data_IF_356763992414
#
_entry.id   IF_356763992414
#
_cell.length_a   1.000
_cell.length_b   1.000
_cell.length_c   1.000
_cell.angle_alpha   90.00
_cell.angle_beta   90.00
_cell.angle_gamma   90.00
#
_symmetry.space_group_name_H-M   'P 1'
#
loop_
_entity.id
_entity.type
_entity.pdbx_description
1 polymer ?
#
# COMPACT_ATOMS: atom_id res chain seq x y z
N UNK A 1 -23.91 -21.32 58.94
CA UNK A 1 -25.02 -21.27 58.17
C UNK A 1 -25.07 -20.34 57.03
N UNK A 2 -23.78 -19.69 56.58
CA UNK A 2 -23.76 -19.15 55.39
C UNK A 2 -23.17 -19.85 54.03
N UNK A 3 -24.43 -19.88 53.00
CA UNK A 3 -23.68 -20.36 52.15
C UNK A 3 -23.38 -19.03 50.92
N UNK A 4 -21.97 -18.88 50.59
CA UNK A 4 -21.45 -18.08 49.89
C UNK A 4 -21.78 -18.42 48.61
N UNK A 5 -22.81 -17.46 47.37
CA UNK A 5 -22.86 -17.70 46.49
C UNK A 5 -22.00 -17.39 45.36
N UNK A 6 -21.13 -17.92 44.88
CA UNK A 6 -19.63 -17.78 43.77
C UNK A 6 -20.52 -17.30 42.43
N UNK A 7 -20.66 -16.20 42.05
CA UNK A 7 -20.43 -15.66 40.59
C UNK A 7 -19.46 -15.92 39.84
N UNK A 8 -20.21 -16.94 39.50
CA UNK A 8 -18.98 -17.13 37.93
C UNK A 8 -19.01 -16.18 37.06
N UNK A 9 -18.32 -15.36 36.97
CA UNK A 9 -17.67 -15.10 35.94
C UNK A 9 -17.77 -15.44 34.78
N UNK A 10 -18.29 -15.69 33.70
CA UNK A 10 -17.54 -16.35 32.49
C UNK A 10 -17.27 -15.28 31.32
N UNK A 11 -15.74 -15.53 31.93
CA UNK A 11 -14.88 -14.77 31.02
C UNK A 11 -15.04 -15.56 29.91
N UNK A 12 -16.05 -14.88 28.83
CA UNK A 12 -16.10 -15.49 27.31
C UNK A 12 -14.36 -15.57 26.78
N UNK A 13 -13.48 -16.64 26.67
CA UNK A 13 -12.50 -16.08 25.89
C UNK A 13 -12.71 -16.64 24.82
N UNK A 14 -12.58 -15.61 24.25
CA UNK A 14 -12.84 -15.22 22.07
C UNK A 14 -10.89 -16.30 22.18
N UNK A 15 -11.42 -17.58 21.75
CA UNK A 15 -10.23 -18.57 21.20
C UNK A 15 -9.98 -17.23 20.02
N UNK A 16 -8.47 -17.04 20.21
CA UNK A 16 -7.88 -16.33 19.35
C UNK A 16 -7.75 -17.93 18.37
N UNK A 17 -8.20 -17.38 17.50
CA UNK A 17 -8.00 -18.76 16.25
C UNK A 17 -7.10 -18.22 15.41
N UNK A 18 -6.06 -19.56 15.17
CA UNK A 18 -4.48 -19.55 14.95
C UNK A 18 -4.51 -18.34 14.24
N UNK A 19 -3.04 -18.08 13.87
CA UNK A 19 -2.24 -17.07 13.56
C UNK A 19 -2.18 -17.22 12.00
N UNK A 20 -3.10 -16.23 11.83
CA UNK A 20 -3.47 -15.65 9.78
C UNK A 20 -2.15 -15.73 9.39
N UNK A 21 -2.15 -17.04 8.46
CA UNK A 21 -1.04 -17.19 7.33
C UNK A 21 -0.95 -16.03 6.63
N UNK A 22 -1.56 -15.02 6.45
CA UNK A 22 -1.85 -13.56 5.64
C UNK A 22 -1.00 -12.70 6.22
N UNK A 23 0.33 -12.39 5.15
CA UNK A 23 1.05 -11.12 5.27
C UNK A 23 0.06 -9.73 5.96
N UNK A 24 -1.16 -9.58 5.00
CA UNK A 24 -2.27 -8.45 5.52
C UNK A 24 -3.80 -9.29 5.44
N UNK A 25 -4.33 -8.84 6.45
CA UNK A 25 -5.70 -10.06 6.63
C UNK A 25 -6.80 -8.68 6.66
N UNK A 26 -7.82 -9.01 5.92
CA UNK A 26 -9.01 -7.34 5.87
C UNK A 26 -10.14 -8.30 6.44
N UNK A 27 -10.57 -7.93 7.50
CA UNK A 27 -12.06 -8.56 7.86
C UNK A 27 -13.31 -7.79 8.08
N UNK A 28 -14.43 -7.79 7.01
CA UNK A 28 -15.41 -6.63 7.08
C UNK A 28 -15.02 -5.73 7.45
N UNK A 29 -14.00 -4.55 6.94
CA UNK A 29 -13.67 -3.46 6.67
C UNK A 29 -14.53 -2.26 6.82
N UNK A 30 -15.17 -1.39 7.46
CA UNK A 30 -15.72 -0.47 6.90
C UNK A 30 -15.04 0.70 7.16
N UNK A 31 -15.03 1.50 6.36
CA UNK A 31 -14.67 3.21 6.89
C UNK A 31 -15.34 4.00 6.31
N UNK A 32 -15.40 5.44 7.40
CA UNK A 32 -16.16 6.63 7.06
C UNK A 32 -14.85 7.49 6.71
N UNK A 33 -15.14 8.65 5.87
CA UNK A 33 -14.48 9.94 5.86
C UNK A 33 -15.53 11.43 6.41
N UNK A 34 -15.03 11.88 7.53
CA UNK A 34 -16.15 12.53 7.65
C UNK A 34 -17.21 11.68 8.38
N UNK A 35 -18.29 12.09 8.00
CA UNK A 35 -19.68 11.58 8.86
C UNK A 35 -20.31 10.09 7.73
N UNK A 36 -19.68 10.14 6.39
CA UNK A 36 -19.71 9.51 5.48
C UNK A 36 -19.01 8.06 5.09
N UNK A 37 -20.04 7.01 5.19
CA UNK A 37 -18.86 5.83 5.16
C UNK A 37 -18.61 5.24 3.63
N UNK A 38 -18.30 5.08 3.38
CA UNK A 38 -17.40 4.65 1.82
C UNK A 38 -16.82 3.47 1.75
N UNK A 39 -16.22 2.82 2.81
CA UNK A 39 -16.07 1.26 2.94
C UNK A 39 -17.15 0.66 3.51
N UNK A 40 -17.44 -0.63 3.03
CA UNK A 40 -18.46 -1.06 3.38
C UNK A 40 -18.48 -3.07 3.50
N UNK A 41 -17.64 -2.77 4.73
CA UNK A 41 -17.47 -4.51 4.87
C UNK A 41 -16.69 -5.37 3.90
N UNK A 42 -15.48 -4.67 3.53
CA UNK A 42 -14.38 -4.99 2.60
C UNK A 42 -13.71 -6.32 3.27
N UNK A 43 -13.53 -7.22 2.64
CA UNK A 43 -12.80 -8.42 2.62
C UNK A 43 -11.84 -8.86 2.27
N UNK A 44 -10.18 -9.05 2.19
CA UNK A 44 -9.42 -8.98 1.59
C UNK A 44 -8.33 -9.75 2.02
N UNK A 45 -7.26 -10.75 1.31
CA UNK A 45 -6.06 -11.44 2.19
C UNK A 45 -5.54 -11.44 1.04
N UNK A 46 -3.87 -10.63 1.75
CA UNK A 46 -2.58 -10.87 0.21
C UNK A 46 -1.58 -11.65 1.15
N UNK A 47 -1.04 -12.39 0.47
CA UNK A 47 0.40 -13.24 1.09
C UNK A 47 1.95 -12.90 0.70
N UNK A 48 2.81 -13.11 1.40
CA UNK A 48 4.34 -12.01 1.26
C UNK A 48 4.34 -13.14 -0.38
N UNK A 49 4.81 -12.21 -1.31
CA UNK A 49 5.16 -11.81 -2.44
C UNK A 49 4.13 -12.00 -3.24
N UNK A 50 2.91 -12.11 -3.33
CA UNK A 50 1.79 -11.52 -4.00
C UNK A 50 1.70 -10.34 -4.59
N UNK A 51 1.32 -10.21 -5.67
CA UNK A 51 0.96 -8.80 -6.12
C UNK A 51 -0.69 -9.04 -6.40
N UNK A 52 -1.56 -8.18 -6.15
CA UNK A 52 -3.25 -8.02 -6.24
C UNK A 52 -2.89 -6.65 -6.59
N UNK A 53 -3.90 -6.37 -7.57
CA UNK A 53 -4.27 -5.57 -8.34
C UNK A 53 -6.43 -5.23 -7.71
N UNK A 54 -6.35 -3.65 -7.30
CA UNK A 54 -7.39 -2.86 -7.07
C UNK A 54 -8.09 -1.88 -8.27
N UNK A 55 -9.02 -2.81 -8.55
CA UNK A 55 -9.68 -1.92 -10.03
C UNK A 55 -11.34 -1.05 -9.30
N UNK A 56 -11.69 -0.14 -10.03
CA UNK A 56 -13.47 -0.23 -9.87
C UNK A 56 -13.33 1.46 -10.50
N UNK A 57 -14.39 1.97 -11.00
CA UNK A 57 -15.09 2.80 -11.23
C UNK A 57 -14.65 4.33 -10.28
N UNK A 58 -14.48 5.58 -10.80
CA UNK A 58 -14.02 6.69 -9.73
C UNK A 58 -15.16 6.98 -8.66
N UNK A 59 -14.50 7.19 -7.48
CA UNK A 59 -15.23 7.16 -6.12
C UNK A 59 -15.73 6.01 -5.68
N UNK A 60 -15.18 4.56 -5.87
CA UNK A 60 -15.42 3.35 -5.36
C UNK A 60 -15.18 3.19 -4.09
N UNK A 61 -13.70 4.23 -3.81
CA UNK A 61 -13.68 3.81 -2.06
C UNK A 61 -11.82 3.33 -2.53
N UNK A 62 -11.16 3.15 -3.72
CA UNK A 62 -10.11 2.55 -4.02
C UNK A 62 -8.77 3.36 -2.77
N UNK A 63 -8.61 4.47 -3.56
CA UNK A 63 -7.45 5.35 -2.48
C UNK A 63 -7.86 5.30 -1.13
N UNK A 64 -9.19 5.29 -0.73
CA UNK A 64 -9.71 5.37 0.85
C UNK A 64 -9.40 3.78 1.55
N UNK A 65 -9.16 2.71 0.55
CA UNK A 65 -8.51 1.67 1.03
C UNK A 65 -7.18 1.58 1.35
N UNK A 66 -6.44 2.10 0.26
CA UNK A 66 -4.92 2.43 0.46
C UNK A 66 -4.29 3.29 2.11
N UNK A 67 -5.57 4.82 2.17
CA UNK A 67 -5.32 5.45 3.40
C UNK A 67 -5.57 5.28 4.70
N UNK A 68 -6.62 4.43 4.79
CA UNK A 68 -7.14 3.10 5.94
C UNK A 68 -5.79 2.38 6.29
N UNK A 69 -5.64 1.72 5.29
CA UNK A 69 -4.72 0.49 5.64
C UNK A 69 -3.50 1.35 5.94
N UNK A 70 -2.66 3.01 5.57
CA UNK A 70 -1.45 3.74 6.34
C UNK A 70 -2.32 4.17 7.92
N UNK A 71 -3.18 4.10 8.32
CA UNK A 71 -3.61 4.60 9.64
C UNK A 71 -3.99 6.31 9.40
N UNK A 72 -4.21 7.26 8.05
CA UNK A 72 -4.80 8.27 8.04
C UNK A 72 -6.24 8.58 9.11
N UNK A 73 -5.62 9.71 9.83
CA UNK A 73 -6.59 9.26 10.70
C UNK A 73 -7.73 10.56 10.17
N UNK A 74 -7.91 10.72 9.32
CA UNK A 74 -9.29 11.16 8.11
C UNK A 74 -10.09 10.15 7.91
N UNK A 75 -9.58 8.80 7.68
CA UNK A 75 -10.32 7.77 6.85
C UNK A 75 -10.37 7.10 8.77
N UNK A 76 -11.62 7.06 8.74
CA UNK A 76 -11.94 6.34 10.61
C UNK A 76 -12.33 4.90 10.39
N UNK A 77 -11.52 4.03 10.75
CA UNK A 77 -12.43 2.37 10.36
C UNK A 77 -13.32 2.47 11.53
N UNK A 78 -14.79 2.46 11.27
CA UNK A 78 -16.13 2.01 11.86
C UNK A 78 -16.66 0.77 12.27
N UNK A 79 -16.01 -0.04 11.73
CA UNK A 79 -16.00 -1.70 11.75
C UNK A 79 -15.16 -2.31 11.09
N UNK A 80 -15.10 -3.57 11.49
CA UNK A 80 -13.86 -4.57 10.95
C UNK A 80 -12.56 -4.44 11.78
N UNK A 81 -12.15 -5.10 10.92
CA UNK A 81 -10.58 -5.31 11.41
C UNK A 81 -8.98 -5.67 10.33
N UNK A 82 -7.92 -4.55 11.01
CA UNK A 82 -7.21 -4.99 9.89
C UNK A 82 -6.18 -5.77 10.26
N UNK A 83 -5.36 -6.80 10.42
CA UNK A 83 -4.35 -7.11 10.89
C UNK A 83 -3.02 -7.39 9.75
N UNK A 84 -2.06 -7.37 10.49
CA UNK A 84 -0.76 -7.60 9.57
C UNK A 84 0.36 -7.98 10.27
N UNK A 85 1.22 -9.15 9.58
CA UNK A 85 1.56 -9.97 10.18
C UNK A 85 0.78 -10.38 11.71
N UNK A 86 -0.42 -10.97 11.32
CA UNK A 86 -1.42 -10.94 12.43
C UNK A 86 -1.59 -10.73 13.40
N UNK A 87 -0.93 -9.09 13.46
CA UNK A 87 -1.46 -8.52 14.31
C UNK A 87 -1.97 -6.86 13.74
N UNK A 88 -3.29 -6.81 15.06
CA UNK A 88 -4.29 -5.71 14.92
C UNK A 88 -3.66 -4.46 14.42
N UNK A 89 -3.65 -3.60 13.24
CA UNK A 89 -3.79 -2.45 13.63
C UNK A 89 -4.39 -1.41 13.84
N UNK A 90 -5.79 -1.60 14.18
CA UNK A 90 -6.76 -0.36 14.70
C UNK A 90 -5.93 0.19 15.97
N UNK A 91 -5.40 1.32 16.04
CA UNK A 91 -5.09 2.39 17.08
C UNK A 91 -3.68 2.98 16.96
N UNK A 92 -3.03 1.91 15.71
CA UNK A 92 -1.53 2.60 14.90
C UNK A 92 -1.56 3.53 14.36
N UNK A 93 -0.62 4.47 14.65
CA UNK A 93 -0.33 5.73 13.58
C UNK A 93 0.71 5.06 12.42
N UNK A 94 0.24 6.07 11.67
CA UNK A 94 1.17 5.97 10.77
C UNK A 94 2.45 5.44 10.09
N UNK A 95 3.31 6.34 11.30
CA UNK A 95 4.52 6.05 11.15
C UNK A 95 5.12 4.51 11.75
N UNK A 96 3.86 4.12 12.78
CA UNK A 96 3.93 2.79 13.62
C UNK A 96 3.94 1.69 12.44
N UNK A 97 2.73 1.98 11.44
CA UNK A 97 2.55 0.75 10.66
C UNK A 97 3.82 0.97 9.72
N UNK A 98 4.05 1.85 8.83
CA UNK A 98 5.55 2.33 7.92
C UNK A 98 6.44 1.23 8.93
N UNK A 99 6.85 1.48 9.97
CA UNK A 99 8.15 0.68 10.87
C UNK A 99 7.43 -0.55 10.86
N UNK A 100 6.32 -1.18 11.22
CA UNK A 100 5.80 -2.43 10.83
C UNK A 100 6.50 -3.02 9.38
N UNK A 101 6.38 -2.23 8.44
CA UNK A 101 6.65 -2.46 6.59
C UNK A 101 5.17 -2.78 5.55
N UNK A 102 4.77 -1.24 6.43
CA UNK A 102 3.82 -0.74 5.15
C UNK A 102 4.09 0.27 4.16
N UNK A 103 4.00 0.31 3.02
CA UNK A 103 4.28 1.25 2.09
C UNK A 103 3.38 2.31 1.32
N UNK A 104 2.61 3.48 1.68
CA UNK A 104 2.45 4.03 0.61
C UNK A 104 2.41 4.88 -0.82
N UNK A 105 2.39 4.77 -1.93
CA UNK A 105 2.88 5.93 -2.91
C UNK A 105 1.36 6.73 -3.12
N UNK A 106 1.58 8.12 -2.66
CA UNK A 106 0.49 8.71 -2.90
C UNK A 106 0.13 9.00 -4.41
N UNK A 107 -1.24 9.24 -4.54
CA UNK A 107 -1.38 9.66 -6.18
C UNK A 107 -0.69 11.22 -6.14
N UNK A 108 -0.41 11.95 -5.28
CA UNK A 108 -0.05 13.58 -5.63
C UNK A 108 0.90 13.28 -4.44
N UNK A 109 2.48 13.08 -4.62
CA UNK A 109 3.57 13.28 -3.50
C UNK A 109 3.53 14.73 -3.19
N UNK A 110 3.43 14.75 -1.60
CA UNK A 110 3.66 16.38 -1.36
C UNK A 110 5.05 16.83 -1.31
N UNK A 111 5.27 17.90 -1.45
CA UNK A 111 6.53 18.51 -1.44
C UNK A 111 6.84 19.17 0.36
N UNK A 112 8.13 18.91 0.51
CA UNK A 112 8.88 18.62 1.87
C UNK A 112 9.57 19.58 1.89
N UNK A 113 9.55 20.64 1.86
CA UNK A 113 11.15 21.97 1.97
C UNK A 113 12.19 21.71 3.21
N UNK A 114 13.38 21.95 3.04
CA UNK A 114 14.17 21.60 4.11
C UNK A 114 14.88 20.62 4.65
N UNK A 115 13.65 19.27 3.68
CA UNK A 115 14.27 17.49 4.03
C UNK A 115 14.69 17.11 2.69
N UNK A 116 16.14 16.85 2.40
CA UNK A 116 16.63 16.13 0.88
C UNK A 116 15.72 14.95 1.41
N UNK A 117 15.82 14.42 -0.40
CA UNK A 117 15.79 12.55 -0.60
C UNK A 117 16.31 11.70 0.31
N UNK A 118 17.47 12.05 0.42
CA UNK A 118 18.50 11.24 0.98
C UNK A 118 18.21 11.12 2.27
N UNK A 119 18.36 12.42 2.67
CA UNK A 119 18.29 12.72 4.18
C UNK A 119 16.46 11.86 4.78
N UNK A 120 15.60 12.31 4.14
CA UNK A 120 14.55 11.08 4.44
C UNK A 120 14.42 9.71 4.18
N UNK A 121 15.03 9.43 3.13
CA UNK A 121 15.27 7.89 2.76
C UNK A 121 16.11 7.29 3.83
N UNK A 122 17.28 7.64 4.47
CA UNK A 122 18.42 7.59 5.09
C UNK A 122 17.74 7.40 6.74
N UNK A 123 17.41 8.51 6.88
CA UNK A 123 16.00 8.69 8.38
C UNK A 123 15.40 7.65 8.67
N UNK A 124 14.42 7.15 7.57
CA UNK A 124 13.52 6.47 7.64
C UNK A 124 14.35 4.82 7.47
N UNK A 125 15.21 4.58 6.71
CA UNK A 125 15.55 3.25 7.47
C UNK A 125 16.36 3.36 8.84
N UNK A 126 16.89 4.32 9.63
CA UNK A 126 17.48 4.50 10.38
C UNK A 126 16.17 3.84 11.67
N UNK A 127 15.10 4.90 11.06
CA UNK A 127 14.17 4.43 12.14
C UNK A 127 13.51 3.15 12.26
N UNK A 128 13.85 2.25 10.95
CA UNK A 128 12.90 1.22 10.88
C UNK A 128 14.08 0.37 11.68
N UNK A 129 15.02 -0.10 11.02
CA UNK A 129 15.81 -0.79 11.62
C UNK A 129 16.93 -0.70 12.96
N UNK A 130 16.38 0.43 13.33
CA UNK A 130 17.04 0.55 15.14
C UNK A 130 18.23 1.12 14.67
N UNK A 131 18.80 0.97 13.87
CA UNK A 131 20.52 1.00 13.48
C UNK A 131 21.20 2.47 13.03
N UNK A 132 21.73 2.52 12.59
CA UNK A 132 22.90 3.70 12.21
C UNK A 132 23.42 3.12 10.32
N UNK A 133 22.50 3.85 9.86
CA UNK A 133 22.94 3.66 7.75
C UNK A 133 23.99 4.00 7.95
N UNK A 134 25.11 3.08 7.20
CA UNK A 134 26.16 3.15 6.67
C UNK A 134 26.30 3.85 5.53
N UNK A 135 26.87 5.33 5.59
CA UNK A 135 26.71 5.91 4.56
C UNK A 135 27.15 6.27 3.30
N UNK A 136 28.73 4.68 3.52
CA UNK A 136 28.65 4.51 1.72
C UNK A 136 27.94 3.49 1.28
N UNK A 137 27.74 2.23 1.88
CA UNK A 137 26.71 1.66 1.41
C UNK A 137 25.38 2.06 0.98
N UNK A 138 24.75 3.08 1.90
CA UNK A 138 23.55 3.76 1.25
C UNK A 138 23.92 4.62 -0.01
N UNK A 139 24.86 5.19 -0.27
CA UNK A 139 24.71 5.78 -1.18
C UNK A 139 25.06 5.09 -2.90
N UNK A 140 26.09 3.96 -2.55
CA UNK A 140 25.65 2.83 -2.98
C UNK A 140 24.65 2.48 -4.04
N UNK A 141 23.51 2.49 -3.06
CA UNK A 141 22.68 1.84 -3.14
C UNK A 141 21.21 2.85 -3.75
N UNK A 142 21.70 3.85 -3.39
CA UNK A 142 20.57 5.31 -4.08
C UNK A 142 21.39 4.83 -5.23
N UNK A 143 22.43 5.23 -5.31
CA UNK A 143 22.76 5.40 -7.06
C UNK A 143 22.34 4.25 -8.20
N UNK A 144 22.05 3.19 -7.40
CA UNK A 144 21.64 2.16 -8.19
C UNK A 144 20.70 2.04 -8.71
N UNK A 145 19.68 2.20 -7.33
CA UNK A 145 17.86 3.08 -7.35
C UNK A 145 17.71 3.72 -8.18
N UNK A 146 18.65 5.16 -8.36
CA UNK A 146 18.73 6.29 -9.22
C UNK A 146 18.41 5.59 -10.99
N UNK A 147 19.78 5.26 -11.09
CA UNK A 147 19.91 4.30 -12.19
C UNK A 147 19.18 3.66 -12.90
N UNK A 148 18.46 2.50 -12.02
CA UNK A 148 16.99 2.03 -12.17
C UNK A 148 16.24 2.32 -13.24
N UNK A 149 15.69 3.99 -12.24
CA UNK A 149 14.66 4.91 -12.66
C UNK A 149 14.99 5.93 -13.60
N UNK A 150 16.33 5.42 -14.06
CA UNK A 150 16.72 6.75 -15.12
C UNK A 150 16.56 7.92 -14.31
N UNK A 151 17.01 7.96 -13.32
CA UNK A 151 17.04 9.82 -12.31
C UNK A 151 18.34 9.92 -12.01
N UNK A 152 18.36 11.51 -12.54
CA UNK A 152 19.91 11.82 -11.94
C UNK A 152 19.94 11.21 -10.14
N UNK A 153 21.17 11.37 -9.48
CA UNK A 153 21.54 11.02 -8.32
C UNK A 153 21.38 12.02 -7.90
N UNK A 154 21.74 13.48 -8.44
CA UNK A 154 21.71 14.46 -7.66
C UNK A 154 20.61 15.23 -7.23
N UNK A 155 19.09 14.50 -7.61
CA UNK A 155 17.84 14.65 -7.05
C UNK A 155 18.14 14.23 -5.76
N UNK A 156 18.73 13.42 -5.31
CA UNK A 156 18.75 12.82 -3.65
C UNK A 156 19.48 13.93 -2.85
N UNK A 157 19.93 14.83 -3.18
CA UNK A 157 20.65 16.32 -2.66
C UNK A 157 19.22 17.21 -2.59
N UNK A 158 18.69 17.31 -3.37
CA UNK A 158 17.14 18.00 -3.28
C UNK A 158 15.98 17.93 -2.45
N UNK A 159 15.46 18.87 -1.90
CA UNK A 159 14.58 18.71 -1.33
C UNK A 159 13.51 18.04 -1.90
N UNK A 160 12.70 16.84 -0.79
CA UNK A 160 11.71 16.22 -1.34
C UNK A 160 10.61 16.65 -2.17
N UNK A 161 10.30 16.39 -3.04
CA UNK A 161 9.72 16.54 -4.29
C UNK A 161 9.34 17.99 -4.57
N UNK A 162 10.12 18.77 -4.42
CA UNK A 162 10.46 20.15 -4.09
C UNK A 162 10.80 20.57 -5.54
N UNK A 163 9.96 21.37 -6.48
CA UNK A 163 10.36 21.45 -8.06
C UNK A 163 10.25 20.21 -8.91
N UNK A 164 10.21 19.08 -8.28
CA UNK A 164 9.97 17.88 -9.27
C UNK A 164 8.62 17.98 -9.98
N UNK A 165 8.76 17.57 -11.79
CA UNK A 165 8.23 17.04 -12.71
C UNK A 165 7.26 16.16 -11.72
N UNK A 166 5.67 15.77 -12.02
CA UNK A 166 4.97 14.47 -11.57
C UNK A 166 5.55 13.46 -11.72
N UNK A 167 6.48 13.13 -13.12
CA UNK A 167 7.32 11.70 -13.25
C UNK A 167 8.39 11.77 -12.38
N UNK A 168 9.05 12.91 -12.29
CA UNK A 168 10.48 12.85 -11.23
C UNK A 168 9.43 12.49 -9.63
N UNK A 169 8.68 13.21 -9.30
CA UNK A 169 8.06 12.79 -8.15
C UNK A 169 7.21 11.45 -8.24
N UNK A 170 6.47 10.60 -9.06
CA UNK A 170 6.93 8.75 -9.10
C UNK A 170 7.95 8.12 -9.39
N UNK A 171 9.21 8.76 -9.61
CA UNK A 171 9.69 7.91 -9.74
C UNK A 171 11.13 7.66 -8.07
N UNK A 172 11.04 9.43 -7.95
CA UNK A 172 11.18 9.62 -6.05
C UNK A 172 10.69 8.53 -5.02
N UNK A 173 9.27 8.36 -5.37
CA UNK A 173 8.56 7.17 -4.43
C UNK A 173 8.73 5.92 -4.91
N UNK A 174 9.20 5.29 -6.24
CA UNK A 174 9.86 4.03 -6.41
C UNK A 174 11.47 4.06 -5.88
N UNK A 175 11.73 5.02 -6.16
CA UNK A 175 13.34 4.55 -5.29
C UNK A 175 13.17 4.86 -3.95
N UNK A 176 12.34 4.93 -3.19
CA UNK A 176 11.89 5.12 -1.97
C UNK A 176 11.71 3.78 -1.58
N UNK A 177 10.27 2.82 -2.28
CA UNK A 177 9.90 1.58 -2.09
C UNK A 177 11.07 1.01 -2.16
N UNK A 178 12.26 0.84 -3.46
CA UNK A 178 13.23 0.11 -3.36
C UNK A 178 14.20 0.04 -2.59
N UNK A 179 14.32 1.27 -1.99
CA UNK A 179 15.71 0.99 -0.83
C UNK A 179 14.85 0.99 0.60
N UNK A 180 13.24 1.11 1.04
CA UNK A 180 13.07 0.81 1.97
C UNK A 180 12.75 -0.49 2.46
N UNK A 181 12.53 -1.35 1.18
CA UNK A 181 11.85 -2.54 0.74
C UNK A 181 10.71 -3.36 1.90
N UNK A 182 9.91 -2.48 1.77
CA UNK A 182 8.61 -2.63 2.38
C UNK A 182 8.04 -4.08 2.46
N UNK A 183 7.22 -4.79 3.47
CA UNK A 183 6.50 -6.06 3.31
C UNK A 183 5.41 -6.35 2.31
N UNK A 184 4.76 -4.88 2.21
CA UNK A 184 3.70 -4.59 1.81
C UNK A 184 3.64 -2.96 0.87
N UNK A 185 4.06 -3.20 -0.29
CA UNK A 185 3.72 -1.53 -1.02
C UNK A 185 2.13 -1.45 -1.64
N UNK A 186 2.44 -0.15 -1.41
CA UNK A 186 0.37 -0.13 -1.68
C UNK A 186 1.01 1.04 -2.74
N UNK A 187 0.52 0.60 -3.51
CA UNK A 187 0.73 1.85 -5.12
C UNK A 187 -0.75 2.62 -5.71
N UNK A 188 -0.85 3.61 -4.93
CA UNK A 188 -2.27 4.53 -5.34
C UNK A 188 -2.19 5.24 -6.54
N UNK A 189 -2.55 4.80 -7.93
CA UNK A 189 -2.37 5.45 -9.21
C UNK A 189 -0.79 6.06 -9.85
N UNK A 190 -0.10 4.75 -9.74
CA UNK A 190 0.98 5.83 -9.56
C UNK A 190 1.59 5.80 -10.92
N UNK A 191 0.86 5.54 -12.43
CA UNK A 191 1.16 5.76 -13.61
C UNK A 191 0.24 6.78 -14.01
N UNK A 192 -0.73 7.73 -12.97
CA UNK A 192 -1.69 8.53 -13.32
C UNK A 192 -1.16 9.68 -13.60
N UNK A 193 -0.89 10.30 -15.04
CA UNK A 193 -0.62 11.25 -15.16
C UNK A 193 1.26 11.49 -16.21
N UNK A 194 1.15 10.12 -16.12
CA UNK A 194 2.99 10.55 -16.59
C UNK A 194 2.95 9.67 -18.35
N UNK A 195 3.53 10.55 -18.87
CA UNK A 195 3.86 10.01 -20.67
C UNK A 195 4.36 8.52 -20.53
N UNK A 196 4.30 8.06 -21.50
CA UNK A 196 4.87 6.65 -21.42
C UNK A 196 6.33 6.22 -21.15
N UNK A 197 7.20 6.77 -21.63
CA UNK A 197 8.93 6.74 -21.26
C UNK A 197 8.56 6.48 -19.47
N UNK A 198 8.08 7.35 -18.93
CA UNK A 198 7.95 7.89 -17.43
C UNK A 198 7.55 6.34 -16.54
N UNK A 199 6.27 6.13 -17.05
CA UNK A 199 5.44 4.88 -17.22
C UNK A 199 6.11 3.11 -17.19
N UNK A 200 7.04 3.66 -18.39
CA UNK A 200 7.85 2.37 -18.25
C UNK A 200 9.12 2.01 -17.11
N UNK A 201 9.77 3.30 -17.23
CA UNK A 201 10.72 3.38 -16.20
C UNK A 201 10.28 2.90 -14.62
N UNK A 202 8.93 3.74 -14.16
CA UNK A 202 7.82 2.81 -12.80
C UNK A 202 7.75 1.96 -13.02
N UNK A 203 7.37 1.59 -13.82
CA UNK A 203 7.15 0.08 -14.45
C UNK A 203 8.06 -1.13 -13.85
N UNK A 204 9.33 -0.71 -14.14
CA UNK A 204 10.69 -1.68 -14.21
C UNK A 204 11.20 -1.16 -12.82
N UNK A 205 11.32 -0.26 -12.10
CA UNK A 205 11.21 -0.05 -10.59
C UNK A 205 10.60 -1.06 -9.60
N UNK A 206 8.94 -1.11 -10.44
CA UNK A 206 8.02 -2.21 -9.48
C UNK A 206 8.44 -3.35 -9.84
N UNK A 207 8.39 -3.48 -10.69
CA UNK A 207 9.34 -4.95 -11.24
C UNK A 207 10.16 -5.47 -10.87
N UNK A 208 11.73 -4.62 -10.51
CA UNK A 208 12.53 -5.22 -10.12
C UNK A 208 12.20 -5.31 -8.36
N UNK A 209 11.15 -4.88 -7.89
CA UNK A 209 10.69 -4.63 -6.23
C UNK A 209 10.34 -5.99 -6.15
N UNK A 210 9.26 -6.52 -6.99
CA UNK A 210 8.53 -7.69 -7.32
C UNK A 210 9.71 -8.78 -7.25
N UNK A 211 10.36 -8.89 -8.27
CA UNK A 211 11.66 -10.26 -8.46
C UNK A 211 11.79 -9.96 -7.52
N UNK A 212 13.06 -8.79 -6.84
CA UNK A 212 14.14 -8.82 -5.91
C UNK A 212 13.78 -9.27 -4.39
N UNK A 213 12.73 -8.72 -4.30
CA UNK A 213 12.24 -8.11 -2.67
C UNK A 213 11.50 -9.27 -2.29
N UNK A 214 10.32 -9.63 -2.83
CA UNK A 214 9.51 -10.54 -2.66
C UNK A 214 8.54 -9.67 -1.80
N UNK A 215 8.32 -8.65 -1.65
CA UNK A 215 7.09 -7.73 -0.95
C UNK A 215 5.81 -7.64 -1.61
N UNK A 216 4.91 -8.09 -1.05
CA UNK A 216 3.33 -7.75 -1.79
C UNK A 216 3.32 -6.75 -2.01
N UNK A 217 2.23 -6.56 -3.14
CA UNK A 217 2.20 -5.31 -3.79
C UNK A 217 0.48 -5.55 -3.87
N UNK A 218 0.00 -3.96 -3.67
CA UNK A 218 -1.56 -3.91 -3.91
C UNK A 218 -1.70 -2.82 -5.03
N UNK A 219 -1.91 -2.82 -5.88
CA UNK A 219 -1.82 -1.81 -6.89
C UNK A 219 -3.37 -1.38 -7.18
N UNK A 220 -3.76 0.02 -6.74
CA UNK A 220 -4.91 0.61 -7.29
C UNK A 220 -4.70 1.28 -8.14
N UNK A 221 -5.05 0.57 -9.05
CA UNK A 221 -5.15 1.64 -11.01
C UNK A 221 -6.69 1.29 -11.34
N UNK A 222 -6.50 2.22 -12.38
CA UNK A 222 -7.74 1.97 -13.65
C UNK A 222 -6.43 1.71 -14.89
N UNK A 223 -5.18 1.33 -14.82
CA UNK A 223 -4.77 1.66 -16.23
C UNK A 223 -3.71 0.07 -16.59
N UNK A 224 -3.50 -0.23 -17.45
CA UNK A 224 -2.79 -1.45 -17.62
C UNK A 224 -1.67 -1.61 -17.82
N UNK A 225 -1.05 -0.23 -18.01
CA UNK A 225 0.30 -0.28 -18.47
C UNK A 225 1.53 -0.40 -17.58
N UNK A 226 0.88 -0.11 -16.27
CA UNK A 226 1.73 0.06 -15.55
C UNK A 226 1.80 -1.72 -14.97
N UNK A 227 0.96 -2.70 -15.46
CA UNK A 227 0.84 -4.26 -14.80
C UNK A 227 1.65 -5.46 -16.12
N UNK A 228 1.84 -4.40 -17.34
CA UNK A 228 2.37 -4.97 -18.44
C UNK A 228 3.73 -6.19 -18.23
N UNK A 229 4.19 -5.57 -17.19
CA UNK A 229 5.38 -6.08 -17.00
C UNK A 229 5.21 -6.97 -15.57
N UNK A 230 4.70 -6.48 -15.18
CA UNK A 230 4.00 -7.64 -13.64
C UNK A 230 3.43 -9.01 -13.82
N UNK A 231 3.85 -9.50 -13.08
CA UNK A 231 3.00 -10.83 -12.39
C UNK A 231 1.93 -10.26 -11.49
N UNK A 232 0.22 -10.72 -12.05
CA UNK A 232 -0.43 -10.07 -11.32
C UNK A 232 -1.06 -11.71 -10.59
N UNK A 233 -1.06 -11.96 -9.19
CA UNK A 233 -1.83 -13.00 -8.70
C UNK A 233 -3.24 -12.94 -8.63
N UNK A 234 -3.86 -11.78 -8.19
CA UNK A 234 -5.32 -11.54 -8.02
C UNK A 234 -5.68 -10.36 -8.26
N UNK A 235 -6.99 -10.17 -8.93
CA UNK A 235 -7.18 -8.49 -9.64
C UNK A 235 -8.99 -8.20 -8.78
N UNK A 236 -9.07 -7.82 -8.00
CA UNK A 236 -10.23 -7.24 -6.94
C UNK A 236 -11.09 -6.36 -7.89
N UNK A 237 -12.11 -6.15 -7.93
CA UNK A 237 -13.25 -5.00 -8.25
C UNK A 237 -13.99 -4.39 -7.26
N UNK A 238 -13.58 -3.24 -6.94
CA UNK A 238 -14.11 -2.59 -5.82
C UNK A 238 -15.49 -1.48 -6.36
N UNK A 239 -16.90 -2.07 -6.54
CA UNK A 239 -17.55 -1.07 -6.79
C UNK A 239 -18.58 -0.49 -5.35
N UNK A 240 -19.25 0.97 -5.22
CA UNK A 240 -19.81 1.31 -3.86
C UNK A 240 -18.97 0.91 -2.75
N UNK A 241 -18.07 1.29 -2.49
CA UNK A 241 -17.22 0.51 -1.63
C UNK A 241 -17.43 -0.62 -0.54
N UNK A 242 -17.44 -2.20 -2.18
CA UNK A 242 -17.04 -3.32 -1.78
C UNK A 242 -16.54 -4.12 -2.90
N UNK A 243 -16.05 -4.92 -2.27
CA UNK A 243 -15.41 -5.76 -3.63
C UNK A 243 -16.32 -6.68 -3.71
N UNK A 244 -16.82 -6.70 -5.18
CA UNK A 244 -17.79 -7.35 -5.88
C UNK A 244 -17.47 -8.46 -6.81
N UNK A 245 -16.18 -8.34 -7.36
CA UNK A 245 -15.69 -9.81 -7.76
C UNK A 245 -14.19 -10.10 -7.52
N UNK A 246 -13.80 -10.69 -7.26
CA UNK A 246 -11.95 -11.06 -7.07
C UNK A 246 -11.61 -12.39 -8.45
N UNK A 247 -10.65 -12.19 -9.34
CA UNK A 247 -10.55 -13.43 -9.94
C UNK A 247 -8.41 -13.43 -10.49
N UNK A 248 -8.41 -13.80 -10.91
CA UNK A 248 -6.48 -13.66 -11.13
C UNK A 248 -6.42 -12.59 -12.43
N UNK A 249 -4.52 -12.63 -12.91
CA UNK A 249 -4.59 -11.13 -13.57
C UNK A 249 -5.70 -10.68 -15.17
N UNK A 250 -6.18 -12.16 -15.29
CA UNK A 250 -7.05 -12.29 -16.70
C UNK A 250 -8.26 -11.26 -16.62
N UNK A 251 -8.78 -11.06 -15.21
CA UNK A 251 -9.81 -10.13 -14.66
C UNK A 251 -9.30 -8.38 -15.37
N UNK A 252 -7.99 -8.48 -15.20
CA UNK A 252 -7.80 -7.28 -15.92
C UNK A 252 -8.05 -6.53 -17.22
N UNK A 253 -7.99 -7.38 -18.39
CA UNK A 253 -8.33 -7.73 -19.55
C UNK A 253 -9.58 -7.63 -20.05
N UNK A 254 -10.25 -8.44 -19.09
CA UNK A 254 -11.40 -8.13 -18.71
C UNK A 254 -12.06 -6.93 -18.99
N UNK A 255 -11.92 -6.46 -17.78
CA UNK A 255 -12.49 -4.95 -17.66
C UNK A 255 -11.78 -3.61 -18.52
N UNK A 256 -10.53 -4.09 -19.04
CA UNK A 256 -10.13 -3.49 -19.87
C UNK A 256 -11.14 -3.42 -21.15
N UNK A 257 -11.85 -4.11 -21.60
CA UNK A 257 -12.80 -4.45 -22.56
C UNK A 257 -13.84 -4.20 -22.28
N UNK A 258 -14.40 -4.38 -21.39
CA UNK A 258 -15.90 -4.47 -21.29
C UNK A 258 -16.37 -3.05 -20.36
N UNK A 259 -15.36 -2.43 -19.54
CA UNK A 259 -15.42 -1.82 -18.62
C UNK A 259 -15.90 -2.04 -17.10
N UNK A 260 -16.45 -1.24 -16.01
CA UNK A 260 -17.32 -1.40 -15.14
C UNK A 260 -18.12 -1.98 -15.16
N UNK A 261 -19.19 -1.53 -16.25
CA UNK A 261 -20.56 -1.45 -16.48
C UNK A 261 -21.81 -2.40 -16.08
N UNK A 262 -20.86 -3.56 -16.20
CA UNK A 262 -21.66 -4.69 -15.62
C UNK A 262 -21.26 -4.79 -13.82
N UNK A 263 -20.93 -4.60 -13.77
CA UNK A 263 -20.58 -4.71 -12.22
C UNK A 263 -21.15 -3.65 -11.41
N UNK A 264 -21.60 -2.53 -11.47
CA UNK A 264 -22.44 -1.23 -10.90
C UNK A 264 -23.54 -1.72 -10.64
N UNK A 265 -24.46 -2.32 -12.29
CA UNK A 265 -25.66 -2.75 -11.64
C UNK A 265 -25.56 -4.58 -10.25
N UNK A 266 -24.69 -5.03 -9.65
CA UNK A 266 -25.01 -5.84 -9.25
C UNK A 266 -24.87 -5.32 -7.61
#
# INVERSE_FOLDING_TARGET
MQKIVKARFLCTERKFKTMSQHLLDIENLTVAVEDKEILHGVNLQVNEGETHVLMGPNGAGKSTLGYALMGNPQYKVTGGAILFHGKEQQGLSADQRAKEGMFLSFQNPLEVPGLSLKSFVRSTLAQRTGKRVKLFAFEKQFNAAAELLQMDPAYGDRDLNVGFSGGEKKKAEILQMLLLRPSLAILDETDSGLDVDAVRTVSRGVEAYQKEQKGALLIITHSTRILESLHVDYTHILVNGRIVKTGDGSLVDEINARGFEAYEQA
#
